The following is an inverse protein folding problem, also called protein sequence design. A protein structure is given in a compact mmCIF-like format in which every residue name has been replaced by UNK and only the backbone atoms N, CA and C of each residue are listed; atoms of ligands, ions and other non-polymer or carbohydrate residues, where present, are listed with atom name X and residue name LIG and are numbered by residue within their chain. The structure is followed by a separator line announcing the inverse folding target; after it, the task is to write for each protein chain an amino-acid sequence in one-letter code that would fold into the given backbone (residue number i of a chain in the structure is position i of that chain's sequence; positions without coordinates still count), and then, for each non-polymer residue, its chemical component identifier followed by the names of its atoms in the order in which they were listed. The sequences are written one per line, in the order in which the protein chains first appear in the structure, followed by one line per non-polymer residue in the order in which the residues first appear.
data_IF_628292459529
#
_entry.id   IF_628292459529
#
_cell.length_a   1.000
_cell.length_b   1.000
_cell.length_c   1.000
_cell.angle_alpha   90.00
_cell.angle_beta   90.00
_cell.angle_gamma   90.00
#
_symmetry.space_group_name_H-M   'P 1'
#
loop_
_entity.id
_entity.type
_entity.pdbx_description
1 polymer ?
#
# COMPACT_ATOMS: atom_id res chain seq x y z
N UNK A 1 -22.41 -1.20 -17.33
CA UNK A 1 -21.33 -0.31 -17.95
C UNK A 1 -20.03 -1.03 -17.57
N UNK A 2 -19.60 -0.83 -18.27
CA UNK A 2 -17.70 -1.95 -18.06
C UNK A 2 -17.07 -0.56 -17.70
N UNK A 3 -16.49 -0.55 -16.36
CA UNK A 3 -15.54 0.35 -15.98
C UNK A 3 -13.83 0.25 -16.51
N UNK A 4 -13.27 0.95 -16.48
CA UNK A 4 -11.40 0.57 -16.70
C UNK A 4 -10.94 1.15 -15.25
N UNK A 5 -10.15 0.38 -14.87
CA UNK A 5 -8.83 1.37 -14.14
C UNK A 5 -7.91 0.84 -14.61
N UNK A 6 -6.87 2.06 -15.20
CA UNK A 6 -5.65 2.86 -15.66
C UNK A 6 -4.44 2.67 -14.17
N UNK A 7 -4.05 2.52 -14.37
CA UNK A 7 -2.33 2.70 -13.78
C UNK A 7 -1.35 2.87 -14.23
N UNK A 8 -0.17 3.32 -13.98
CA UNK A 8 1.23 4.02 -13.93
C UNK A 8 1.67 3.99 -12.86
N UNK A 9 3.07 3.14 -12.93
CA UNK A 9 4.15 3.36 -11.54
C UNK A 9 5.20 4.41 -12.56
N UNK A 10 6.22 5.10 -12.18
CA UNK A 10 7.18 5.27 -12.40
C UNK A 10 8.41 6.04 -11.63
N UNK A 11 9.05 5.52 -11.48
CA UNK A 11 10.29 5.91 -10.67
C UNK A 11 11.86 6.15 -11.45
N UNK A 12 11.94 7.83 -11.28
CA UNK A 12 13.00 8.49 -12.00
C UNK A 12 14.15 8.91 -10.65
N UNK A 13 15.56 8.32 -10.55
CA UNK A 13 16.25 8.86 -9.42
C UNK A 13 16.41 10.07 -9.42
N UNK A 14 16.18 11.28 -8.30
CA UNK A 14 15.91 12.61 -8.16
C UNK A 14 17.99 12.26 -7.57
N UNK A 15 18.78 12.51 -7.82
CA UNK A 15 19.81 13.18 -7.43
C UNK A 15 20.20 14.58 -7.09
N UNK A 16 19.98 14.78 -5.41
CA UNK A 16 20.22 16.47 -5.26
C UNK A 16 21.95 16.02 -4.42
N UNK A 17 22.70 16.46 -5.42
CA UNK A 17 24.52 16.66 -4.67
C UNK A 17 24.64 17.87 -4.21
N UNK A 18 24.56 18.27 -3.27
CA UNK A 18 25.24 19.72 -2.63
C UNK A 18 26.35 19.49 -3.20
N UNK A 19 26.48 20.86 -3.87
CA UNK A 19 27.92 21.10 -4.40
C UNK A 19 28.88 21.62 -2.94
N UNK A 20 29.51 20.77 -2.74
CA UNK A 20 30.74 20.88 -2.21
C UNK A 20 32.38 20.29 -2.56
N UNK A 21 32.94 20.98 -2.35
CA UNK A 21 34.39 21.09 -3.00
C UNK A 21 34.89 20.12 -2.35
N UNK A 22 35.24 18.80 -2.84
CA UNK A 22 36.20 17.91 -2.36
C UNK A 22 35.62 16.56 -1.15
N UNK A 23 33.77 16.20 -1.53
CA UNK A 23 33.36 15.65 -0.60
C UNK A 23 32.82 14.79 -1.78
N UNK A 24 33.15 13.40 -1.51
CA UNK A 24 32.35 11.63 -2.34
C UNK A 24 31.18 11.85 -1.18
N UNK A 25 30.19 12.54 -1.62
CA UNK A 25 28.73 12.37 -1.00
C UNK A 25 28.35 10.39 -1.49
N UNK A 26 28.12 9.70 -0.79
CA UNK A 26 26.86 8.89 -1.21
C UNK A 26 25.37 8.96 -1.73
N UNK A 27 25.39 8.97 -2.93
CA UNK A 27 23.88 8.86 -3.18
C UNK A 27 23.21 7.76 -3.19
N UNK A 28 22.00 8.22 -2.60
CA UNK A 28 21.07 6.97 -2.87
C UNK A 28 20.25 6.97 -4.12
N UNK A 29 20.91 6.06 -5.34
CA UNK A 29 20.04 6.63 -6.43
C UNK A 29 19.59 5.27 -6.26
N UNK A 30 18.64 4.78 -7.67
CA UNK A 30 18.18 3.53 -8.31
C UNK A 30 19.76 2.69 -8.45
N UNK A 31 20.18 1.69 -8.34
CA UNK A 31 21.58 1.31 -8.36
C UNK A 31 21.96 1.23 -9.99
N UNK A 32 23.23 1.76 -9.64
CA UNK A 32 24.24 2.04 -10.86
C UNK A 32 23.83 1.19 -12.25
N UNK A 33 23.94 -0.10 -12.06
CA UNK A 33 23.52 -1.28 -12.72
C UNK A 33 22.37 -1.14 -13.30
N UNK A 34 21.18 -0.55 -12.83
CA UNK A 34 19.83 -0.51 -13.69
C UNK A 34 19.91 0.97 -14.77
N UNK A 35 20.68 1.83 -14.71
CA UNK A 35 20.79 2.45 -15.46
C UNK A 35 19.68 2.74 -16.63
N UNK A 36 18.62 3.01 -16.12
CA UNK A 36 17.71 3.51 -16.66
C UNK A 36 16.09 3.36 -15.86
N UNK A 37 15.44 4.69 -16.16
CA UNK A 37 13.82 4.69 -15.43
C UNK A 37 13.25 3.42 -15.31
N UNK A 38 12.65 3.23 -14.41
CA UNK A 38 11.68 2.04 -13.82
C UNK A 38 10.00 2.35 -14.10
N UNK A 39 9.04 1.84 -14.78
CA UNK A 39 7.86 1.73 -14.84
C UNK A 39 7.21 0.83 -15.07
N UNK A 40 5.92 0.92 -15.13
CA UNK A 40 5.14 0.07 -15.40
C UNK A 40 3.65 1.08 -15.84
N UNK A 41 2.56 0.21 -16.47
CA UNK A 41 1.46 0.31 -16.74
C UNK A 41 0.77 -0.41 -17.44
N UNK A 42 -0.47 -0.30 -17.26
CA UNK A 42 -1.71 -1.17 -17.57
C UNK A 42 -3.56 -0.66 -17.38
N UNK A 43 -3.99 -1.31 -18.12
CA UNK A 43 -5.95 -1.06 -17.94
C UNK A 43 -6.18 -2.85 -17.74
N UNK A 44 -7.16 -2.91 -16.81
CA UNK A 44 -8.14 -3.67 -16.23
C UNK A 44 -9.81 -3.39 -16.47
N UNK A 45 -10.16 -3.98 -17.25
CA UNK A 45 -11.75 -3.90 -17.22
C UNK A 45 -12.14 -4.32 -16.12
N UNK A 46 -12.94 -3.68 -15.44
CA UNK A 46 -13.97 -4.29 -13.99
C UNK A 46 -15.14 -3.98 -13.90
N UNK A 47 -15.82 -5.11 -13.06
CA UNK A 47 -17.23 -4.52 -12.70
C UNK A 47 -17.26 -3.91 -11.21
N UNK A 48 -17.39 -2.71 -11.29
CA UNK A 48 -17.61 -2.23 -10.02
C UNK A 48 -19.09 -2.62 -9.03
N UNK A 49 -19.05 -3.30 -8.27
CA UNK A 49 -20.03 -3.73 -7.25
C UNK A 49 -20.88 -2.41 -6.44
N UNK A 50 -22.06 -2.48 -6.27
CA UNK A 50 -22.48 -1.34 -5.36
C UNK A 50 -22.11 -1.11 -4.54
N UNK A 51 -21.11 -1.82 -3.49
CA UNK A 51 -20.36 -1.83 -2.36
C UNK A 51 -18.68 -2.00 -3.31
N UNK A 52 -18.28 -0.60 -2.62
CA UNK A 52 -16.49 -0.46 -2.79
C UNK A 52 -16.10 -0.94 -1.63
N UNK A 53 -15.21 -1.71 -1.64
CA UNK A 53 -14.24 -1.94 -0.44
C UNK A 53 -13.42 -1.08 0.45
N UNK A 54 -13.72 -0.31 1.78
CA UNK A 54 -12.84 0.57 1.88
C UNK A 54 -13.62 1.82 1.59
N UNK A 55 -14.56 2.16 0.95
CA UNK A 55 -15.59 3.28 0.53
C UNK A 55 -16.88 2.90 0.99
N UNK A 56 -17.60 4.21 1.57
CA UNK A 56 -18.78 4.13 1.89
C UNK A 56 -19.33 5.34 1.17
N UNK A 57 -20.89 5.42 0.50
CA UNK A 57 -21.36 6.76 -0.78
C UNK A 57 -20.13 8.23 -0.81
N UNK A 58 -18.85 7.42 -1.51
CA UNK A 58 -17.93 8.34 -2.13
C UNK A 58 -17.22 8.88 -0.98
N UNK A 59 -17.10 8.46 0.28
CA UNK A 59 -15.75 9.22 1.16
C UNK A 59 -15.01 7.49 2.14
N UNK A 60 -13.69 7.56 2.17
CA UNK A 60 -13.26 6.72 2.87
C UNK A 60 -13.85 5.91 4.07
N UNK A 61 -13.88 4.65 3.84
CA UNK A 61 -14.12 3.65 4.88
C UNK A 61 -12.80 3.58 5.73
N UNK A 62 -12.24 3.69 6.74
CA UNK A 62 -11.13 3.45 6.71
C UNK A 62 -10.81 1.98 7.89
N UNK A 63 -10.61 0.99 7.31
CA UNK A 63 -10.78 -0.13 8.30
C UNK A 63 -9.96 -0.23 9.61
N UNK A 64 -10.34 -0.96 10.77
CA UNK A 64 -9.93 -1.03 12.04
C UNK A 64 -8.75 -1.83 11.96
N UNK A 65 -7.92 -1.60 11.76
CA UNK A 65 -6.59 -2.32 11.46
C UNK A 65 -6.48 -2.15 13.26
N UNK A 66 -6.24 -3.39 14.07
CA UNK A 66 -6.15 -3.51 15.60
C UNK A 66 -4.84 -3.95 16.18
N UNK A 67 -3.75 -4.70 14.78
CA UNK A 67 -2.72 -5.25 15.10
C UNK A 67 -1.73 -4.29 14.70
N UNK A 68 -0.63 -4.13 15.94
CA UNK A 68 0.23 -2.80 16.26
C UNK A 68 1.42 -3.56 16.31
N UNK A 69 1.46 -4.94 16.27
CA UNK A 69 2.63 -5.27 16.52
C UNK A 69 3.03 -6.16 14.89
N UNK A 70 4.23 -5.31 14.02
CA UNK A 70 4.28 -5.48 12.96
C UNK A 70 5.58 -6.74 12.51
N UNK A 71 5.86 -7.03 13.84
CA UNK A 71 6.96 -8.40 13.76
C UNK A 71 6.56 -9.75 13.47
N UNK A 72 7.66 -10.19 12.62
CA UNK A 72 7.59 -11.73 12.17
C UNK A 72 7.46 -12.34 13.78
N UNK A 73 6.05 -13.57 13.67
CA UNK A 73 5.39 -14.13 14.41
C UNK A 73 4.51 -13.55 15.28
N UNK A 74 3.91 -12.46 15.03
CA UNK A 74 3.05 -11.43 15.34
C UNK A 74 1.24 -11.91 14.34
N UNK A 75 0.45 -11.46 14.92
CA UNK A 75 -0.45 -11.65 14.70
C UNK A 75 -0.94 -10.02 13.95
N UNK A 76 -1.39 -10.18 12.03
CA UNK A 76 -1.71 -9.37 11.74
C UNK A 76 -3.33 -9.27 11.24
N UNK A 77 -4.30 -8.19 11.31
CA UNK A 77 -5.35 -7.99 10.73
C UNK A 77 -5.86 -7.80 9.74
N UNK A 78 -7.16 -8.34 9.33
CA UNK A 78 -7.36 -8.86 8.31
C UNK A 78 -7.75 -7.26 7.32
N UNK A 79 -7.30 -7.00 6.44
CA UNK A 79 -7.84 -5.87 5.35
C UNK A 79 -9.21 -6.61 4.88
N UNK A 80 -9.62 -7.70 4.68
CA UNK A 80 -10.53 -8.70 4.30
C UNK A 80 -10.36 -9.11 2.95
N UNK A 81 -10.95 -10.50 2.44
CA UNK A 81 -11.59 -11.30 1.52
C UNK A 81 -11.83 -10.09 -0.03
N UNK A 82 -10.82 -10.27 -0.96
CA UNK A 82 -11.23 -9.26 -2.09
C UNK A 82 -11.55 -10.23 -3.27
N UNK A 83 -12.96 -10.53 -3.11
CA UNK A 83 -13.37 -11.76 -4.10
C UNK A 83 -12.90 -10.97 -5.76
N UNK A 84 -12.88 -12.21 -6.34
CA UNK A 84 -12.68 -11.73 -8.02
C UNK A 84 -11.88 -10.69 -8.36
N UNK A 85 -11.62 -9.45 -7.97
CA UNK A 85 -10.65 -8.82 -8.06
C UNK A 85 -9.45 -8.55 -8.92
N UNK A 86 -8.96 -7.59 -9.72
CA UNK A 86 -8.10 -7.36 -11.17
C UNK A 86 -7.34 -6.12 -10.29
N UNK A 87 -7.68 -5.60 -9.25
CA UNK A 87 -6.73 -4.53 -8.38
C UNK A 87 -6.96 -4.28 -6.97
N UNK A 88 -6.46 -3.91 -6.42
CA UNK A 88 -6.42 -3.59 -5.11
C UNK A 88 -5.07 -2.38 -4.79
N UNK A 89 -5.69 -1.16 -4.35
CA UNK A 89 -4.68 -0.34 -3.96
C UNK A 89 -4.79 -0.24 -2.38
N UNK A 90 -3.67 0.16 -1.73
CA UNK A 90 -3.70 -0.07 -0.07
C UNK A 90 -2.60 1.07 -0.08
N UNK A 91 -3.34 2.63 0.88
CA UNK A 91 -2.20 3.56 1.04
C UNK A 91 -1.87 3.42 2.76
N UNK A 92 -1.22 3.77 3.25
CA UNK A 92 -0.78 4.21 4.22
C UNK A 92 -0.85 5.96 4.61
N UNK A 93 -2.52 6.57 5.39
CA UNK A 93 -2.56 7.76 5.11
C UNK A 93 -1.27 8.79 5.66
N UNK A 94 -0.73 8.61 6.30
CA UNK A 94 -0.20 8.99 6.93
C UNK A 94 -0.29 9.14 8.58
N UNK A 95 -1.63 9.08 8.66
CA UNK A 95 -1.90 9.09 10.18
C UNK A 95 -2.26 8.19 11.15
N UNK A 96 -3.18 8.35 12.31
CA UNK A 96 -3.59 7.02 13.10
C UNK A 96 -5.24 6.84 12.47
N UNK A 97 -5.21 5.50 13.15
CA UNK A 97 -6.75 5.52 12.79
C UNK A 97 -7.09 6.03 14.22
N UNK A 98 -8.83 6.76 14.01
CA UNK A 98 -9.52 7.05 14.92
C UNK A 98 -10.69 6.45 14.87
N UNK A 99 -11.47 6.70 13.46
CA UNK A 99 -12.39 5.92 13.45
C UNK A 99 -12.71 5.65 11.89
N UNK A 100 -13.87 4.83 11.35
CA UNK A 100 -13.96 4.08 10.08
C UNK A 100 -14.23 5.61 9.25
N UNK A 101 -14.52 6.66 9.63
CA UNK A 101 -15.06 7.92 8.72
C UNK A 101 -13.78 9.01 9.09
N UNK A 102 -12.79 9.04 9.76
CA UNK A 102 -11.91 9.62 10.91
C UNK A 102 -10.69 9.20 10.95
N UNK A 103 -9.25 10.42 10.44
CA UNK A 103 -8.03 9.24 10.60
C UNK A 103 -7.80 10.53 12.00
N UNK A 104 -6.94 10.26 12.91
CA UNK A 104 -6.26 10.93 13.89
C UNK A 104 -4.95 11.87 13.68
N UNK A 105 -4.10 11.49 15.01
CA UNK A 105 -2.93 12.58 14.16
C UNK A 105 -1.83 11.98 13.64
N UNK A 106 -0.74 12.74 12.98
CA UNK A 106 -0.04 12.54 12.29
C UNK A 106 0.95 11.34 12.67
N UNK A 107 1.31 10.23 12.06
CA UNK A 107 2.33 9.34 12.36
C UNK A 107 3.42 9.14 11.42
N UNK A 108 4.79 8.83 12.04
CA UNK A 108 6.01 8.22 11.07
C UNK A 108 5.66 6.56 11.52
N UNK A 109 5.00 6.00 12.15
CA UNK A 109 5.42 4.10 12.27
C UNK A 109 4.97 3.69 11.52
N UNK A 110 5.03 2.39 10.54
CA UNK A 110 5.31 1.64 9.38
C UNK A 110 4.30 0.99 9.29
N UNK A 111 3.63 0.99 8.05
CA UNK A 111 2.43 -0.28 7.68
C UNK A 111 3.07 -1.44 7.16
N UNK A 112 3.16 -2.39 7.85
CA UNK A 112 3.45 -3.95 7.26
C UNK A 112 2.29 -4.16 6.95
N UNK A 113 1.84 -4.76 5.38
CA UNK A 113 1.12 -5.81 4.33
C UNK A 113 1.42 -7.55 4.54
N UNK A 114 0.76 -8.12 4.27
CA UNK A 114 0.73 -9.54 4.45
C UNK A 114 0.17 -10.47 3.74
N UNK A 115 0.55 -11.29 2.99
CA UNK A 115 -0.46 -12.40 2.34
C UNK A 115 -1.35 -13.51 3.35
N UNK A 116 -0.66 -13.57 4.82
CA UNK A 116 -1.27 -14.36 5.70
C UNK A 116 -0.81 -13.44 6.61
N UNK A 117 -2.02 -13.99 7.83
CA UNK A 117 -2.37 -13.64 9.33
C UNK A 117 -1.26 -13.43 9.95
N UNK A 118 -0.54 -14.87 10.32
CA UNK A 118 1.22 -14.40 10.78
C UNK A 118 1.94 -13.87 9.85
N UNK A 119 3.00 -13.05 10.49
CA UNK A 119 3.31 -12.24 9.87
C UNK A 119 4.72 -13.12 9.35
N UNK A 120 5.35 -13.17 8.56
CA UNK A 120 6.33 -13.73 7.79
C UNK A 120 7.38 -13.69 7.16
N UNK A 121 8.69 -13.74 6.78
CA UNK A 121 9.42 -12.52 5.88
C UNK A 121 8.76 -12.60 4.37
N UNK A 122 8.47 -14.39 4.32
CA UNK A 122 7.96 -15.12 3.01
C UNK A 122 6.38 -14.44 2.69
N UNK A 123 5.72 -13.90 3.24
CA UNK A 123 4.32 -13.74 3.21
C UNK A 123 4.61 -11.57 3.44
N UNK A 124 5.96 -11.00 3.66
CA UNK A 124 5.35 -9.60 3.63
C UNK A 124 5.25 -9.25 1.93
N UNK A 125 4.15 -8.69 1.51
CA UNK A 125 4.35 -7.89 0.82
C UNK A 125 5.18 -6.54 0.41
N UNK A 126 4.22 -5.54 1.19
CA UNK A 126 5.50 -4.39 1.46
C UNK A 126 5.64 -4.40 3.05
N UNK A 127 6.48 -2.82 3.33
CA UNK A 127 6.49 -2.01 4.20
C UNK A 127 6.37 -0.36 3.80
N UNK A 128 5.32 0.12 4.09
CA UNK A 128 4.88 1.55 4.31
C UNK A 128 5.32 2.36 4.87
N UNK A 129 5.57 3.24 4.66
CA UNK A 129 5.75 4.45 5.44
C UNK A 129 4.85 5.71 5.71
N UNK A 130 4.67 6.28 6.11
CA UNK A 130 3.45 7.34 6.21
C UNK A 130 3.67 8.14 5.17
N UNK A 131 2.18 8.09 3.95
CA UNK A 131 1.67 8.31 2.79
C UNK A 131 2.78 7.72 1.47
N UNK A 132 3.25 6.70 1.86
CA UNK A 132 3.44 5.56 0.96
C UNK A 132 1.87 4.72 0.77
N UNK A 133 1.60 4.27 -0.81
CA UNK A 133 0.88 3.40 -1.46
C UNK A 133 1.49 2.41 -2.24
N UNK A 134 0.92 1.48 -2.11
CA UNK A 134 0.82 0.15 -3.45
C UNK A 134 -0.01 -0.11 -4.22
N UNK A 135 0.42 -0.88 -5.25
CA UNK A 135 -1.01 -1.20 -6.09
C UNK A 135 -0.75 -2.39 -6.51
N UNK A 136 -1.25 -3.40 -6.44
CA UNK A 136 -1.54 -4.83 -6.74
C UNK A 136 -2.33 -5.04 -7.74
N UNK A 137 -1.68 -5.49 -9.12
CA UNK A 137 -2.66 -5.11 -10.70
C UNK A 137 -2.50 -7.12 -10.77
N UNK A 138 -3.49 -7.10 -10.85
CA UNK A 138 -3.63 -8.91 -11.59
C UNK A 138 -4.53 -8.56 -12.70
N UNK A 139 -3.60 -9.58 -13.52
CA UNK A 139 -3.89 -10.33 -15.00
C UNK A 139 -4.90 -10.74 -14.70
N UNK A 140 -5.79 -11.53 -14.22
CA UNK A 140 -6.50 -12.17 -13.98
C UNK A 140 -7.03 -11.74 -12.77
N UNK A 141 -8.75 -12.65 -12.65
CA UNK A 141 -9.34 -12.20 -11.53
C UNK A 141 -9.22 -13.08 -10.35
N UNK A 142 -8.98 -12.56 -9.19
CA UNK A 142 -8.28 -13.65 -8.24
C UNK A 142 -8.73 -13.45 -6.96
N UNK A 143 -8.87 -13.72 -5.46
CA UNK A 143 -9.35 -13.58 -4.21
C UNK A 143 -8.32 -13.86 -3.39
N UNK A 144 -7.88 -12.59 -3.35
CA UNK A 144 -6.70 -12.47 -2.35
C UNK A 144 -7.01 -12.34 -0.86
N UNK A 145 -6.45 -13.13 0.21
CA UNK A 145 -6.69 -12.07 1.34
C UNK A 145 -5.46 -11.32 2.11
N UNK A 146 -5.70 -9.85 2.16
CA UNK A 146 -4.35 -8.91 2.75
C UNK A 146 -4.55 -9.31 4.18
N UNK A 147 -3.56 -8.70 5.07
CA UNK A 147 -3.28 -8.57 6.25
C UNK A 147 -2.36 -7.21 6.54
N UNK A 148 -2.86 -6.86 7.45
CA UNK A 148 -1.90 -5.65 7.95
C UNK A 148 -1.73 -5.58 9.84
N UNK A 149 -0.27 -4.98 9.52
CA UNK A 149 -0.06 -4.55 11.08
C UNK A 149 0.77 -2.93 11.48
N UNK A 150 0.52 -2.64 11.99
CA UNK A 150 1.07 -1.10 12.43
C UNK A 150 2.34 -1.20 13.15
N UNK A 151 3.35 -0.60 13.52
CA UNK A 151 4.29 -0.02 14.10
C UNK A 151 4.35 0.31 15.35
N UNK A 152 3.85 0.02 16.35
CA UNK A 152 3.26 -0.06 17.82
C UNK A 152 2.08 0.83 18.10
N UNK A 153 1.15 1.39 16.69
CA UNK A 153 -0.04 2.14 16.57
C UNK A 153 -1.07 1.40 16.07
N UNK A 154 -1.95 1.93 15.86
CA UNK A 154 -3.06 1.36 14.97
C UNK A 154 -2.91 2.45 13.35
N UNK A 155 -2.97 2.34 12.16
CA UNK A 155 -2.78 3.60 11.17
C UNK A 155 -3.69 3.53 10.30
N UNK A 156 -4.05 4.43 10.15
CA UNK A 156 -5.52 4.67 8.94
C UNK A 156 -4.71 4.51 7.42
N UNK A 157 -5.76 3.53 6.89
CA UNK A 157 -5.46 3.06 5.90
C UNK A 157 -6.60 3.24 4.65
N UNK A 158 -5.86 3.55 3.78
CA UNK A 158 -7.21 3.81 2.57
C UNK A 158 -6.86 2.48 1.54
N UNK A 159 -8.40 1.77 1.31
CA UNK A 159 -8.41 0.61 0.69
C UNK A 159 -9.05 1.03 -0.06
N UNK A 160 -8.66 0.66 -1.85
CA UNK A 160 -9.75 0.78 -2.78
C UNK A 160 -9.26 -1.38 -3.19
N UNK A 161 -10.64 -1.74 -3.42
CA UNK A 161 -10.74 -3.06 -3.85
C UNK A 161 -11.61 -2.81 -4.85
N UNK A 162 -11.28 -3.66 -6.25
CA UNK A 162 -12.16 -3.66 -7.25
C UNK A 162 -12.71 -5.00 -7.83
N UNK A 163 -13.60 -5.06 -7.25
CA UNK A 163 -14.52 -6.45 -7.67
C UNK A 163 -14.91 -6.60 -8.93
#
# INVERSE_FOLDING_TARGET
MASRIEYAVSCTPICAVAAVEDVNIATETIAAAVAKSLGASGSATVTWSTSTIGYASGVNEYPNITAIDYSVGAMATSLGTFTNVKFVYIKHTGYLYSSGSAVGAATTAKLKICMAATIANGTTVAILNAGDGIILPYNVACTPTLYAAGDGVKIAVELLGSA
#
